data_IF_873555955824
#
_entry.id   IF_873555955824
#
_cell.length_a   1.000
_cell.length_b   1.000
_cell.length_c   1.000
_cell.angle_alpha   90.00
_cell.angle_beta   90.00
_cell.angle_gamma   90.00
#
_symmetry.space_group_name_H-M   'P 1'
#
loop_
_entity.id
_entity.type
_entity.pdbx_description
1 polymer ?
#
# COMPACT_ATOMS: atom_id res chain seq x y z
N UNK A 1 8.43 -5.40 -21.44
CA UNK A 1 7.98 -7.00 -21.72
C UNK A 1 9.77 -7.95 -20.81
N UNK A 2 10.83 -7.13 -20.89
CA UNK A 2 12.04 -7.66 -19.48
C UNK A 2 11.71 -8.29 -18.49
N UNK A 3 10.37 -7.47 -17.43
CA UNK A 3 10.48 -7.89 -16.02
C UNK A 3 9.41 -9.39 -16.02
N UNK A 4 8.38 -8.98 -17.27
CA UNK A 4 7.54 -10.39 -17.11
C UNK A 4 8.17 -11.76 -17.62
N UNK A 5 9.46 -11.90 -18.78
CA UNK A 5 10.38 -13.04 -19.33
C UNK A 5 11.27 -13.45 -17.85
N UNK A 6 11.42 -12.05 -17.17
CA UNK A 6 12.71 -12.59 -16.21
C UNK A 6 12.01 -13.08 -14.85
N UNK A 7 10.40 -12.73 -14.27
CA UNK A 7 9.59 -13.46 -13.66
C UNK A 7 9.10 -14.77 -13.97
N UNK A 8 8.68 -15.03 -15.01
CA UNK A 8 8.37 -16.26 -15.80
C UNK A 8 9.50 -17.03 -15.65
N UNK A 9 10.80 -16.66 -15.85
CA UNK A 9 12.18 -17.85 -15.96
C UNK A 9 12.40 -18.01 -14.30
N UNK A 10 12.24 -17.18 -13.56
CA UNK A 10 12.90 -17.18 -12.13
C UNK A 10 11.47 -18.10 -11.68
N UNK A 11 10.38 -18.52 -11.88
CA UNK A 11 9.12 -19.07 -11.58
C UNK A 11 9.33 -19.82 -11.67
N UNK A 12 9.62 -20.66 -12.82
CA UNK A 12 10.02 -21.69 -13.48
C UNK A 12 11.22 -22.65 -13.09
N UNK A 13 11.98 -21.51 -12.78
CA UNK A 13 13.34 -22.27 -12.46
C UNK A 13 13.50 -22.50 -10.54
N UNK A 14 12.39 -21.39 -10.34
CA UNK A 14 12.22 -21.96 -8.94
C UNK A 14 11.62 -23.10 -8.23
N UNK A 15 10.01 -23.41 -9.17
CA UNK A 15 9.54 -23.74 -8.24
C UNK A 15 8.46 -25.00 -9.47
N UNK A 16 9.23 -24.94 -10.80
CA UNK A 16 9.13 -25.43 -11.47
C UNK A 16 7.50 -25.43 -12.57
N UNK A 17 6.21 -24.65 -11.66
CA UNK A 17 4.93 -25.00 -11.89
C UNK A 17 4.77 -23.12 -12.12
N UNK A 18 4.39 -22.60 -13.12
CA UNK A 18 3.84 -21.32 -13.01
C UNK A 18 2.57 -21.13 -12.44
N UNK A 19 2.28 -20.59 -11.65
CA UNK A 19 0.67 -20.45 -11.29
C UNK A 19 1.26 -18.85 -10.29
N UNK A 20 0.13 -18.33 -9.99
CA UNK A 20 -0.06 -17.53 -9.09
C UNK A 20 0.78 -16.92 -7.73
N UNK A 21 0.29 -18.32 -7.01
CA UNK A 21 1.18 -18.32 -5.79
C UNK A 21 2.58 -18.04 -6.06
N UNK A 22 2.84 -18.89 -7.08
CA UNK A 22 4.60 -18.96 -7.12
C UNK A 22 5.01 -18.14 -7.92
N UNK A 23 4.27 -17.52 -8.41
CA UNK A 23 5.13 -16.00 -9.00
C UNK A 23 4.90 -14.27 -7.92
N UNK A 24 3.53 -14.66 -7.56
CA UNK A 24 3.81 -13.77 -5.84
C UNK A 24 5.07 -13.81 -5.13
N UNK A 25 5.70 -15.52 -4.86
CA UNK A 25 7.03 -15.56 -4.04
C UNK A 25 7.80 -14.96 -4.50
N UNK A 26 7.72 -15.34 -5.98
CA UNK A 26 9.67 -14.22 -7.27
C UNK A 26 9.07 -13.15 -7.23
N UNK A 27 8.18 -12.30 -7.45
CA UNK A 27 8.00 -11.00 -7.80
C UNK A 27 7.99 -9.74 -6.38
N UNK A 28 8.31 -10.16 -5.65
CA UNK A 28 8.61 -9.89 -4.03
C UNK A 28 7.97 -8.36 -3.85
N UNK A 29 6.67 -8.66 -4.42
CA UNK A 29 5.58 -7.31 -4.23
C UNK A 29 4.44 -7.26 -3.10
N UNK A 30 4.06 -6.30 -2.28
CA UNK A 30 2.83 -6.56 -1.52
C UNK A 30 1.67 -7.05 -2.54
N UNK A 31 1.09 -8.27 -2.11
CA UNK A 31 -0.39 -8.86 -2.24
C UNK A 31 -1.60 -7.69 -2.83
N UNK A 32 -2.13 -7.62 -3.41
CA UNK A 32 -2.41 -6.33 -4.35
C UNK A 32 -4.09 -6.50 -3.40
N UNK A 33 -4.75 -7.82 -2.88
CA UNK A 33 -5.55 -7.83 -1.99
C UNK A 33 -5.25 -7.29 -0.74
N UNK A 34 -4.54 -7.76 0.10
CA UNK A 34 -4.09 -6.59 1.15
C UNK A 34 -4.52 -5.74 1.58
N UNK A 35 -2.71 -4.88 0.82
CA UNK A 35 -3.42 -3.46 0.08
C UNK A 35 -4.50 -2.62 -0.14
N UNK A 36 -5.52 -3.48 -0.75
CA UNK A 36 -6.82 -2.90 -0.79
C UNK A 36 -7.69 -3.34 0.18
N UNK A 37 -7.34 -3.67 1.04
CA UNK A 37 -8.17 -4.36 2.19
C UNK A 37 -7.86 -3.00 3.30
N UNK A 38 -6.28 -2.70 3.18
CA UNK A 38 -6.07 -1.21 3.75
C UNK A 38 -6.61 -0.52 3.76
N UNK A 39 -6.36 0.39 2.28
CA UNK A 39 -7.05 1.11 1.58
C UNK A 39 -8.50 1.08 2.61
N UNK A 40 -9.05 0.50 1.91
CA UNK A 40 -10.78 0.26 2.45
C UNK A 40 -10.74 0.35 4.06
N UNK A 41 -9.95 0.00 4.93
CA UNK A 41 -9.75 0.22 6.36
C UNK A 41 -9.72 1.43 6.77
N UNK A 42 -8.21 2.56 5.96
CA UNK A 42 -8.66 4.16 5.79
C UNK A 42 -9.28 4.57 5.22
N UNK A 43 -10.49 4.25 3.95
CA UNK A 43 -11.80 4.98 4.15
C UNK A 43 -12.85 4.53 4.76
N UNK A 44 -13.11 3.76 5.63
CA UNK A 44 -13.48 3.73 6.98
C UNK A 44 -13.28 4.25 8.15
N UNK A 45 -12.19 4.61 8.39
CA UNK A 45 -11.70 5.49 9.04
C UNK A 45 -11.02 4.73 10.64
N UNK A 46 -11.06 2.97 10.18
CA UNK A 46 -10.47 2.00 11.22
C UNK A 46 -8.87 1.75 10.98
N UNK A 47 -8.59 2.89 11.56
CA UNK A 47 -6.68 3.14 11.42
C UNK A 47 -6.15 1.80 12.16
N UNK A 48 -6.47 1.50 13.24
CA UNK A 48 -5.80 0.20 14.07
C UNK A 48 -5.72 -0.72 12.59
N UNK A 49 -7.08 -1.22 12.09
CA UNK A 49 -6.81 -2.25 11.49
C UNK A 49 -6.07 -1.87 9.98
N UNK A 50 -5.76 -1.14 9.81
CA UNK A 50 -5.04 -0.36 8.56
C UNK A 50 -3.46 -0.58 8.86
N UNK A 51 -2.86 -0.11 10.22
CA UNK A 51 -1.59 -0.32 10.93
C UNK A 51 -1.64 -2.07 11.08
N UNK A 52 -2.05 -2.46 11.44
CA UNK A 52 -2.00 -3.83 11.31
C UNK A 52 -1.79 -4.23 9.93
N UNK A 53 -2.22 -3.99 9.09
CA UNK A 53 -2.17 -4.47 7.80
C UNK A 53 -0.24 -3.94 7.31
N UNK A 54 -0.59 -3.41 7.78
CA UNK A 54 0.69 -2.52 7.28
C UNK A 54 1.96 -3.11 7.95
N UNK A 55 1.53 -3.11 9.50
CA UNK A 55 2.91 -3.95 10.32
C UNK A 55 3.68 -5.10 9.77
N UNK A 56 1.98 -6.10 9.43
CA UNK A 56 2.21 -7.47 8.43
C UNK A 56 2.98 -7.15 7.24
N UNK A 57 3.19 -6.23 6.25
CA UNK A 57 3.69 -5.86 5.11
C UNK A 57 4.75 -5.56 5.35
N UNK A 58 5.16 -4.99 6.34
CA UNK A 58 6.70 -4.43 7.29
C UNK A 58 7.16 -5.60 7.31
N UNK A 59 6.39 -6.77 8.41
CA UNK A 59 7.24 -7.83 8.55
C UNK A 59 7.81 -8.84 7.96
N UNK A 60 6.63 -8.79 6.89
CA UNK A 60 7.39 -10.12 5.66
C UNK A 60 8.48 -9.07 4.61
N UNK A 61 9.53 -7.96 5.15
CA UNK A 61 10.25 -7.11 4.24
C UNK A 61 10.07 -6.37 3.12
N UNK A 62 9.15 -6.32 3.28
CA UNK A 62 8.56 -5.27 2.08
C UNK A 62 9.39 -4.20 2.15
N UNK A 63 9.84 -3.63 1.19
CA UNK A 63 10.42 -2.41 1.27
C UNK A 63 9.31 -0.97 1.73
N UNK A 64 9.81 -0.48 1.82
CA UNK A 64 9.23 0.81 2.35
C UNK A 64 8.15 1.93 0.38
N UNK A 65 9.09 1.76 -0.23
CA UNK A 65 9.57 1.89 -1.64
C UNK A 65 8.49 1.37 -2.45
N UNK A 66 8.36 0.29 -1.84
CA UNK A 66 7.28 -1.30 -2.72
C UNK A 66 6.02 -1.09 -2.30
N UNK A 67 5.84 -0.72 -0.19
CA UNK A 67 4.80 -0.41 0.19
C UNK A 67 4.18 0.53 -0.84
N UNK A 68 4.33 1.93 -0.77
CA UNK A 68 4.14 2.91 -1.09
C UNK A 68 4.04 3.44 -2.63
N UNK A 69 4.54 2.04 -2.89
CA UNK A 69 4.83 2.14 -4.94
C UNK A 69 3.05 1.06 -5.05
N UNK A 70 2.75 0.45 -4.43
CA UNK A 70 1.56 -0.45 -4.39
C UNK A 70 0.32 0.62 -3.67
N UNK A 71 0.54 0.99 -3.02
CA UNK A 71 -0.26 1.97 -2.70
C UNK A 71 -1.23 2.62 -3.53
N UNK A 72 0.01 3.33 -4.19
CA UNK A 72 -0.70 4.31 -5.30
C UNK A 72 -1.35 3.62 -6.18
N UNK A 73 -0.71 2.07 -6.73
CA UNK A 73 -1.34 1.87 -7.95
C UNK A 73 -2.61 0.94 -7.21
N UNK A 74 -2.97 0.71 -6.54
CA UNK A 74 -4.09 0.16 -5.98
C UNK A 74 -5.44 1.33 -5.66
N UNK A 75 -5.19 2.36 -5.51
CA UNK A 75 -5.76 3.24 -5.12
C UNK A 75 -6.38 3.44 -6.41
N UNK A 76 -5.71 3.18 -7.19
CA UNK A 76 -6.19 3.89 -8.85
C UNK A 76 -7.09 2.63 -9.05
N UNK A 77 -7.25 2.09 -8.86
CA UNK A 77 -7.76 0.80 -9.33
C UNK A 77 -9.19 0.53 -8.29
N UNK A 78 -8.98 1.16 -7.06
CA UNK A 78 -10.09 0.56 -6.00
C UNK A 78 -11.77 1.77 -6.65
N UNK A 79 -12.51 0.73 -6.83
CA UNK A 79 -14.06 1.28 -7.32
C UNK A 79 -14.92 1.50 -5.65
N UNK A 80 -14.34 1.55 -4.50
CA UNK A 80 -14.99 1.22 -3.53
C UNK A 80 -14.68 3.22 -2.98
N UNK A 81 -14.13 3.54 -3.43
CA UNK A 81 -13.54 5.01 -3.30
C UNK A 81 -14.91 5.64 -4.08
N UNK A 82 -15.50 6.98 -3.43
CA UNK A 82 -15.88 8.21 -4.43
C UNK A 82 -14.67 8.78 -5.21
N UNK A 83 -14.62 9.58 -5.84
CA UNK A 83 -13.68 9.94 -7.45
C UNK A 83 -13.23 11.05 -6.45
N UNK A 84 -13.75 12.13 -6.11
CA UNK A 84 -13.21 12.58 -4.65
C UNK A 84 -12.27 12.56 -3.55
N UNK A 85 -12.58 11.37 -2.86
CA UNK A 85 -11.90 10.49 -1.73
C UNK A 85 -10.52 9.92 -2.45
N UNK A 86 -10.91 9.29 -3.11
CA UNK A 86 -9.91 8.67 -4.54
C UNK A 86 -8.48 9.87 -4.90
N UNK A 87 -9.08 10.70 -5.54
CA UNK A 87 -7.91 11.80 -5.70
C UNK A 87 -7.13 12.28 -4.64
N UNK A 88 -7.70 12.76 -3.11
CA UNK A 88 -7.25 13.23 -1.75
C UNK A 88 -6.64 11.86 -1.79
N UNK A 89 -6.85 10.79 -1.82
CA UNK A 89 -6.04 9.33 -1.03
C UNK A 89 -4.61 9.69 -2.32
N UNK A 90 -4.74 9.87 -3.39
CA UNK A 90 -3.86 9.87 -4.31
C UNK A 90 -2.51 10.58 -4.03
N UNK A 91 -3.26 12.05 -3.95
CA UNK A 91 -2.58 13.06 -3.29
C UNK A 91 -1.63 12.93 -1.86
N UNK A 92 -1.89 12.36 -1.25
CA UNK A 92 -1.61 12.13 0.13
C UNK A 92 -0.52 11.16 -0.04
N UNK A 93 -0.60 9.89 -0.37
CA UNK A 93 0.73 8.92 -0.79
C UNK A 93 1.25 9.53 -2.04
N UNK A 94 1.21 10.36 -2.80
CA UNK A 94 2.11 11.30 -3.58
C UNK A 94 2.93 11.95 -2.21
N UNK A 95 2.88 12.94 -1.40
CA UNK A 95 3.59 13.07 -0.71
C UNK A 95 4.20 12.44 0.31
N UNK A 96 3.61 11.05 0.40
CA UNK A 96 4.39 10.47 1.23
C UNK A 96 5.68 9.69 0.46
N UNK A 97 5.21 9.70 -0.88
CA UNK A 97 6.19 8.82 -1.68
C UNK A 97 7.46 9.50 -2.04
N UNK A 98 6.56 11.08 -2.19
CA UNK A 98 8.14 12.16 -2.21
C UNK A 98 9.05 11.86 -1.54
N UNK A 99 9.06 11.65 -0.04
CA UNK A 99 9.49 11.86 1.35
C UNK A 99 10.58 10.62 1.39
N UNK A 100 9.91 9.55 1.03
CA UNK A 100 10.78 8.18 0.82
C UNK A 100 11.62 8.29 0.23
N UNK A 101 11.41 8.97 -1.28
CA UNK A 101 12.23 8.89 -2.14
C UNK A 101 13.64 10.07 -2.05
N UNK A 102 12.99 10.93 -1.19
CA UNK A 102 14.39 12.17 -0.33
C UNK A 102 15.02 11.21 0.99
N UNK A 103 15.03 9.71 0.75
CA UNK A 103 15.69 9.09 1.58
C UNK A 103 15.03 8.78 3.04
N UNK A 104 13.69 8.94 3.34
CA UNK A 104 13.21 9.27 4.55
C UNK A 104 12.13 7.74 4.69
N UNK A 105 13.15 6.25 4.24
CA UNK A 105 12.26 5.51 4.75
C UNK A 105 11.77 4.71 5.55
N UNK A 106 11.32 5.56 6.59
CA UNK A 106 10.93 4.64 7.75
C UNK A 106 9.62 4.28 7.86
N UNK A 107 9.46 3.36 9.19
CA UNK A 107 7.67 2.67 9.33
C UNK A 107 6.88 3.87 9.57
N UNK A 108 7.56 4.81 10.43
CA UNK A 108 6.66 5.95 10.85
C UNK A 108 5.90 7.04 9.63
N UNK A 109 7.06 6.84 8.40
CA UNK A 109 6.54 7.87 7.39
C UNK A 109 5.32 7.24 6.87
N UNK A 110 5.25 5.80 6.72
CA UNK A 110 4.19 5.04 6.33
C UNK A 110 2.81 4.96 7.14
N UNK A 111 3.30 4.55 8.79
CA UNK A 111 2.25 4.93 9.52
C UNK A 111 1.51 6.48 9.58
N UNK A 112 2.06 7.25 9.49
CA UNK A 112 1.85 8.74 9.64
C UNK A 112 0.56 8.99 8.11
N UNK A 113 1.23 8.34 6.83
CA UNK A 113 0.24 8.61 5.74
C UNK A 113 -0.90 7.50 5.99
N UNK A 114 -1.07 6.66 6.68
CA UNK A 114 -2.52 5.87 7.38
C UNK A 114 -2.93 6.62 7.80
N UNK A 115 -2.44 7.40 8.97
CA UNK A 115 -3.56 8.39 10.00
C UNK A 115 -3.55 9.44 8.80
N UNK A 116 -3.11 9.71 8.22
CA UNK A 116 -3.59 11.52 7.16
C UNK A 116 -4.69 10.69 6.38
N UNK A 117 -4.81 9.90 5.73
CA UNK A 117 -5.38 9.17 5.20
C UNK A 117 -6.91 8.62 5.77
N UNK A 118 -6.50 7.89 6.97
CA UNK A 118 -7.96 7.85 7.76
C UNK A 118 -8.77 9.23 8.20
N UNK A 119 -7.38 10.32 8.19
CA UNK A 119 -8.59 11.88 8.81
C UNK A 119 -9.22 11.97 7.50
N UNK A 120 -8.68 12.05 6.44
CA UNK A 120 -9.69 12.64 5.35
C UNK A 120 -11.15 12.28 5.74
N UNK A 121 -11.47 10.87 6.31
CA UNK A 121 -12.98 10.82 6.29
C UNK A 121 -13.83 10.38 7.39
N UNK A 122 -12.79 11.08 8.49
CA UNK A 122 -13.46 11.11 10.23
C UNK A 122 -14.07 12.64 10.56
N UNK A 123 -14.94 12.79 11.08
CA UNK A 123 -15.42 14.20 11.40
C UNK A 123 -14.57 15.13 12.29
N UNK A 124 -14.03 16.00 11.16
CA UNK A 124 -13.48 17.27 11.68
C UNK A 124 -13.50 17.85 13.43
N UNK A 125 -14.49 17.37 13.70
CA UNK A 125 -15.22 17.77 15.10
C UNK A 125 -13.85 16.32 16.45
N UNK A 126 -14.15 15.54 15.89
CA UNK A 126 -13.27 14.72 16.80
C UNK A 126 -11.29 15.45 16.76
N UNK A 127 -10.91 16.17 15.97
CA UNK A 127 -9.58 16.46 16.19
C UNK A 127 -9.55 18.07 16.61
N UNK A 128 -10.40 18.86 17.12
CA UNK A 128 -10.07 19.85 17.51
C UNK A 128 -9.84 19.52 19.45
N UNK A 129 -8.72 20.22 19.68
CA UNK A 129 -8.71 20.13 21.07
C UNK A 129 -9.64 20.87 21.90
N UNK A 130 -10.76 20.40 23.07
CA UNK A 130 -11.21 21.42 23.85
C UNK A 130 -10.40 22.14 24.48
#
# INVERSE_FOLDING_TARGET
>A
MRQAINNLQSTFAGFGFVNGDNVFKVVDSPHPIKVQAMIKACYEGKIDSALETLYELWGLGYSSHDIISTMFRVTKTVNTLSEHSKLEFIKEIGFTHMKILEGVQTLLQLSGCIARLCKLNMDSRQFVSK
#
